data_IF_600791686204
#
_entry.id   IF_600791686204
#
_cell.length_a   1.000
_cell.length_b   1.000
_cell.length_c   1.000
_cell.angle_alpha   90.00
_cell.angle_beta   90.00
_cell.angle_gamma   90.00
#
_symmetry.space_group_name_H-M   'P 1'
#
loop_
_entity.id
_entity.type
_entity.pdbx_description
1 polymer ?
#
# COMPACT_ATOMS: atom_id res chain seq x y z
N UNK A 1 -6.60 37.17 56.84
CA UNK A 1 -7.32 36.58 56.97
C UNK A 1 -8.81 37.22 56.59
N UNK A 2 -9.19 36.65 55.69
CA UNK A 2 -10.91 36.52 55.62
C UNK A 2 -11.03 35.15 54.68
N UNK A 3 -12.34 34.61 55.03
CA UNK A 3 -12.41 33.53 54.74
C UNK A 3 -13.28 32.87 53.65
N UNK A 4 -12.57 31.50 53.61
CA UNK A 4 -13.50 30.79 53.06
C UNK A 4 -14.97 30.86 52.93
N UNK A 5 -15.73 30.73 51.44
CA UNK A 5 -17.18 29.67 51.97
C UNK A 5 -17.57 29.94 50.41
N UNK A 6 -17.74 29.24 49.23
CA UNK A 6 -19.09 28.93 48.40
C UNK A 6 -18.62 27.64 47.79
N UNK A 7 -18.61 26.62 48.28
CA UNK A 7 -18.22 25.16 47.98
C UNK A 7 -19.69 24.31 47.47
N UNK A 8 -19.57 23.78 46.31
CA UNK A 8 -20.63 22.70 46.13
C UNK A 8 -22.21 23.22 45.04
N UNK A 9 -21.81 22.83 44.02
CA UNK A 9 -22.95 22.18 42.78
C UNK A 9 -21.97 21.53 41.83
N UNK A 10 -21.62 20.19 42.56
CA UNK A 10 -22.30 18.83 41.88
C UNK A 10 -22.17 18.36 40.74
N UNK A 11 -21.40 17.62 40.53
CA UNK A 11 -21.16 16.47 39.49
C UNK A 11 -22.28 16.19 38.62
N UNK A 12 -21.97 16.27 37.29
CA UNK A 12 -22.34 15.73 36.33
C UNK A 12 -20.96 14.86 35.48
N UNK A 13 -20.89 13.95 35.93
CA UNK A 13 -20.01 13.24 34.89
C UNK A 13 -20.35 12.40 34.33
N UNK A 14 -20.79 12.80 33.15
CA UNK A 14 -21.32 11.25 31.79
C UNK A 14 -20.16 11.62 30.58
N UNK A 15 -19.32 11.01 31.12
CA UNK A 15 -18.30 9.58 30.43
C UNK A 15 -19.58 9.36 28.48
N UNK A 16 -18.46 10.44 27.93
CA UNK A 16 -18.25 9.92 26.68
C UNK A 16 -17.35 9.25 25.95
N UNK A 17 -17.11 8.38 26.30
CA UNK A 17 -15.86 7.41 25.59
C UNK A 17 -16.59 5.98 25.23
N UNK A 18 -16.91 6.48 24.03
CA UNK A 18 -17.11 5.13 23.12
C UNK A 18 -16.98 5.62 21.28
N UNK A 19 -16.10 5.03 20.22
CA UNK A 19 -16.65 4.99 19.15
C UNK A 19 -16.00 5.91 17.90
N UNK A 20 -14.73 6.77 17.60
CA UNK A 20 -14.56 6.28 16.50
C UNK A 20 -13.29 5.90 16.16
N UNK A 21 -13.25 4.75 15.73
CA UNK A 21 -11.69 4.41 14.88
C UNK A 21 -11.86 4.86 13.59
N UNK A 22 -11.97 5.97 13.56
CA UNK A 22 -11.72 7.20 12.27
C UNK A 22 -10.37 6.15 11.93
N UNK A 23 -10.15 5.15 10.94
CA UNK A 23 -9.33 4.78 10.00
C UNK A 23 -9.34 6.52 9.07
N UNK A 24 -8.06 6.69 9.91
CA UNK A 24 -7.24 8.09 9.60
C UNK A 24 -7.56 7.78 7.60
N UNK A 25 -8.85 8.41 7.00
CA UNK A 25 -8.96 8.71 5.61
C UNK A 25 -7.92 10.09 5.75
N UNK A 26 -6.76 9.89 4.88
CA UNK A 26 -5.53 10.87 4.81
C UNK A 26 -6.19 12.17 4.42
N UNK A 27 -7.07 13.10 4.66
CA UNK A 27 -7.68 14.20 4.35
C UNK A 27 -6.61 15.10 5.09
N UNK A 28 -5.56 15.07 3.97
CA UNK A 28 -4.97 16.41 4.31
C UNK A 28 -5.74 17.98 3.53
N UNK A 29 -4.31 18.54 4.38
CA UNK A 29 -5.46 20.18 4.31
C UNK A 29 -6.26 19.92 2.90
N UNK A 30 -7.64 20.61 2.75
CA UNK A 30 -8.01 20.66 1.63
C UNK A 30 -7.59 21.45 0.98
N UNK A 31 -7.11 22.93 1.63
CA UNK A 31 -5.93 24.04 0.23
C UNK A 31 -4.51 22.98 -0.18
N UNK A 32 -4.41 22.30 0.52
CA UNK A 32 -3.19 21.98 0.27
C UNK A 32 -3.36 20.76 -1.19
N UNK A 33 -4.53 19.76 -1.06
CA UNK A 33 -4.87 19.12 -2.29
C UNK A 33 -5.66 20.16 -3.34
N UNK A 34 -5.99 21.23 -3.12
CA UNK A 34 -6.56 22.41 -4.35
C UNK A 34 -5.10 22.24 -5.44
N UNK A 35 -4.09 23.04 -4.24
CA UNK A 35 -3.14 23.15 -4.64
C UNK A 35 -2.41 22.27 -5.39
N UNK A 36 -2.35 21.20 -5.03
CA UNK A 36 -1.81 20.18 -5.65
C UNK A 36 -2.62 19.58 -7.43
N UNK A 37 -3.73 19.25 -7.37
CA UNK A 37 -4.86 19.59 -8.34
C UNK A 37 -4.38 20.77 -9.00
N UNK A 38 -4.35 22.09 -9.09
CA UNK A 38 -4.39 22.96 -9.62
C UNK A 38 -2.95 22.88 -10.40
N UNK A 39 -1.58 22.34 -9.55
CA UNK A 39 -0.07 22.51 -10.14
C UNK A 39 -0.49 20.76 -11.19
N UNK A 40 -0.98 20.39 -10.79
CA UNK A 40 -1.80 18.93 -12.07
C UNK A 40 -2.22 19.63 -13.23
N UNK A 41 -3.17 20.32 -13.35
CA UNK A 41 -3.76 20.95 -14.88
C UNK A 41 -3.15 21.64 -15.13
N UNK A 42 -2.05 22.16 -14.32
CA UNK A 42 -1.42 23.35 -15.02
C UNK A 42 -0.36 22.78 -15.79
N UNK A 43 0.23 21.63 -15.02
CA UNK A 43 1.34 20.81 -15.95
C UNK A 43 1.19 20.42 -17.47
N UNK A 44 -0.74 19.48 -17.00
CA UNK A 44 -1.40 18.76 -18.50
C UNK A 44 -1.01 20.11 -19.44
N UNK A 45 -1.74 21.29 -18.96
CA UNK A 45 -2.34 22.44 -20.05
C UNK A 45 -0.21 23.18 -20.47
N UNK A 46 0.70 22.52 -20.30
CA UNK A 46 1.87 23.18 -20.60
C UNK A 46 2.58 24.06 -19.97
N UNK A 47 1.79 24.66 -18.80
CA UNK A 47 1.69 26.01 -18.15
C UNK A 47 2.95 25.35 -17.01
N UNK A 48 4.09 25.12 -16.96
CA UNK A 48 4.96 24.69 -16.75
C UNK A 48 5.71 25.65 -15.72
N UNK A 49 5.19 26.80 -15.17
CA UNK A 49 6.00 27.42 -14.33
C UNK A 49 5.10 27.46 -13.46
N UNK A 50 3.75 27.67 -13.36
CA UNK A 50 2.19 27.72 -12.92
C UNK A 50 2.20 26.33 -12.21
N UNK A 51 2.30 25.43 -12.85
CA UNK A 51 2.60 24.22 -12.12
C UNK A 51 3.91 24.04 -11.27
N UNK A 52 5.29 24.44 -11.37
CA UNK A 52 5.87 24.45 -10.76
C UNK A 52 5.62 25.54 -9.27
N UNK A 53 4.77 26.65 -9.42
CA UNK A 53 4.53 27.15 -7.93
C UNK A 53 3.38 26.63 -7.50
N UNK A 54 2.41 25.91 -7.83
CA UNK A 54 1.46 25.30 -6.90
C UNK A 54 1.79 24.32 -6.25
N UNK A 55 2.65 23.27 -6.88
CA UNK A 55 3.25 22.23 -6.70
C UNK A 55 3.99 22.58 -5.29
N UNK A 56 5.11 23.20 -5.33
CA UNK A 56 5.82 23.92 -4.11
C UNK A 56 5.35 24.68 -3.55
N UNK A 57 4.08 25.75 -3.52
CA UNK A 57 3.19 25.86 -2.76
C UNK A 57 2.71 24.41 -1.74
N UNK A 58 2.37 23.73 -2.90
CA UNK A 58 1.63 22.40 -1.45
C UNK A 58 2.70 21.27 -1.24
N UNK A 59 3.76 21.49 -1.42
CA UNK A 59 5.06 20.42 -0.58
C UNK A 59 6.03 21.32 0.46
N UNK A 60 6.03 22.94 0.40
CA UNK A 60 6.25 23.74 1.60
C UNK A 60 5.30 24.12 2.37
N UNK A 61 3.98 23.96 2.43
CA UNK A 61 3.08 23.87 3.49
C UNK A 61 2.70 22.83 4.19
N UNK A 62 3.63 21.62 3.16
CA UNK A 62 3.82 20.25 3.70
C UNK A 62 2.75 18.98 3.39
N UNK A 63 2.57 19.30 2.07
CA UNK A 63 1.63 18.01 1.56
C UNK A 63 2.81 16.83 1.70
N UNK A 64 1.46 15.46 2.44
CA UNK A 64 2.43 14.30 2.40
C UNK A 64 2.16 13.59 1.37
N UNK A 65 1.56 14.35 0.25
CA UNK A 65 0.82 13.01 -0.97
C UNK A 65 2.46 13.03 -1.43
N UNK A 66 2.98 12.19 -2.20
CA UNK A 66 4.06 11.45 -2.80
C UNK A 66 3.87 12.03 -4.29
N UNK A 67 2.71 11.72 -4.95
CA UNK A 67 2.11 12.61 -5.91
C UNK A 67 2.59 13.87 -6.32
N UNK A 68 2.63 14.91 -5.39
CA UNK A 68 2.98 16.33 -5.44
C UNK A 68 4.53 16.42 -5.88
N UNK A 69 5.49 15.49 -5.41
CA UNK A 69 6.88 15.21 -5.44
C UNK A 69 6.78 14.64 -6.93
N UNK A 70 6.10 13.84 -7.61
CA UNK A 70 6.67 13.36 -8.64
C UNK A 70 5.72 14.20 -9.85
N UNK A 71 5.15 15.31 -9.45
CA UNK A 71 4.26 16.11 -10.43
C UNK A 71 5.67 17.52 -10.82
N UNK A 72 6.01 17.33 -9.49
CA UNK A 72 6.93 18.49 -9.50
C UNK A 72 8.61 18.22 -10.03
N UNK A 73 8.94 16.91 -9.84
CA UNK A 73 9.91 16.04 -10.10
C UNK A 73 9.53 16.39 -12.00
N UNK A 74 8.61 16.15 -12.61
CA UNK A 74 7.82 15.85 -13.82
C UNK A 74 8.15 17.44 -15.05
N UNK A 75 7.53 18.53 -13.71
CA UNK A 75 7.86 19.58 -14.13
C UNK A 75 9.02 20.07 -14.33
N UNK A 76 9.91 20.07 -13.54
CA UNK A 76 11.57 20.21 -13.53
C UNK A 76 12.33 19.39 -14.97
N UNK A 77 12.29 18.19 -14.83
CA UNK A 77 12.21 17.39 -16.25
C UNK A 77 12.25 17.70 -17.18
N UNK A 78 10.84 17.51 -17.78
CA UNK A 78 10.47 19.20 -18.86
C UNK A 78 10.85 20.35 -19.13
N UNK A 79 11.39 21.11 -18.08
CA UNK A 79 12.20 21.93 -18.15
C UNK A 79 13.49 22.48 -18.05
N UNK A 80 13.99 20.63 -18.14
CA UNK A 80 15.48 20.34 -18.52
C UNK A 80 16.43 19.94 -17.13
N UNK A 81 15.66 20.21 -15.82
CA UNK A 81 16.39 20.52 -14.69
C UNK A 81 16.27 18.99 -14.08
N UNK A 82 17.40 17.82 -14.80
CA UNK A 82 17.50 16.66 -14.48
C UNK A 82 17.99 16.03 -12.77
N UNK A 83 18.64 17.27 -12.38
CA UNK A 83 18.67 16.75 -11.24
C UNK A 83 17.76 17.47 -10.46
N UNK A 84 17.21 18.27 -10.10
CA UNK A 84 16.09 18.65 -9.12
C UNK A 84 14.60 17.90 -9.20
N UNK A 85 14.57 17.28 -10.55
CA UNK A 85 13.55 15.95 -10.96
C UNK A 85 14.18 14.72 -10.50
N UNK A 86 15.47 14.44 -10.17
CA UNK A 86 15.75 13.57 -9.34
C UNK A 86 15.44 13.75 -7.67
N UNK A 87 16.10 14.29 -7.70
CA UNK A 87 15.89 14.90 -5.78
C UNK A 87 14.36 14.74 -5.60
N UNK A 88 13.54 15.42 -6.53
CA UNK A 88 11.87 15.17 -6.05
C UNK A 88 11.65 13.45 -5.93
N UNK A 89 11.93 13.26 -7.24
CA UNK A 89 11.40 11.72 -7.60
C UNK A 89 12.10 11.07 -6.15
N UNK A 90 13.08 10.77 -5.64
CA UNK A 90 13.70 10.55 -4.69
C UNK A 90 12.80 10.90 -3.26
N UNK A 91 12.40 11.94 -3.36
CA UNK A 91 11.84 12.03 -1.67
C UNK A 91 10.11 11.74 -2.19
N UNK A 92 9.56 11.89 -3.18
CA UNK A 92 8.30 11.44 -3.26
C UNK A 92 8.78 9.74 -3.25
N UNK A 93 9.54 8.81 -3.64
CA UNK A 93 9.67 7.20 -3.01
C UNK A 93 9.55 6.72 -2.18
N UNK A 94 10.65 7.73 -1.02
CA UNK A 94 10.77 7.87 0.10
C UNK A 94 8.93 7.81 1.27
N UNK A 95 8.62 9.02 1.03
CA UNK A 95 7.07 8.62 1.16
C UNK A 95 6.33 7.76 0.57
N UNK A 96 6.31 7.47 -0.59
CA UNK A 96 5.64 6.49 -0.97
C UNK A 96 5.96 5.24 -0.24
N UNK A 97 6.80 4.88 0.19
CA UNK A 97 7.56 3.47 0.41
C UNK A 97 7.37 3.56 2.34
N UNK A 98 7.43 4.89 2.85
CA UNK A 98 7.17 4.70 3.91
C UNK A 98 5.63 5.06 4.16
N UNK A 99 4.35 5.01 3.41
CA UNK A 99 3.12 5.16 3.29
C UNK A 99 2.49 3.95 3.09
N UNK A 100 3.42 2.60 3.07
CA UNK A 100 2.59 1.63 2.61
C UNK A 100 2.32 1.43 1.16
N UNK A 101 2.57 2.12 0.14
CA UNK A 101 2.04 2.15 -1.23
C UNK A 101 0.81 2.46 -1.14
N UNK A 102 -0.14 3.83 -2.61
CA UNK A 102 -1.29 4.36 -2.70
C UNK A 102 -1.24 3.39 -4.36
N UNK A 103 -1.99 2.81 -5.07
CA UNK A 103 -2.51 2.30 -5.96
C UNK A 103 -3.08 3.85 -7.07
N UNK A 104 -3.17 4.52 -6.60
CA UNK A 104 -3.58 6.19 -7.07
C UNK A 104 -2.57 6.77 -7.58
N UNK A 105 -1.21 6.39 -6.79
CA UNK A 105 0.06 6.99 -7.34
C UNK A 105 0.17 6.43 -9.06
N UNK A 106 0.12 5.23 -9.14
CA UNK A 106 0.11 4.49 -10.21
C UNK A 106 -0.56 4.74 -11.54
N UNK A 107 -1.64 5.21 -11.21
CA UNK A 107 -2.76 5.69 -11.72
C UNK A 107 -2.18 7.34 -12.44
N UNK A 108 -2.29 7.89 -10.93
CA UNK A 108 -1.70 9.70 -11.85
C UNK A 108 -0.34 9.39 -12.70
N UNK A 109 0.02 8.21 -12.51
CA UNK A 109 1.53 8.42 -13.98
C UNK A 109 1.36 8.02 -14.81
N UNK A 110 -0.04 7.55 -14.93
CA UNK A 110 -0.06 6.36 -16.14
C UNK A 110 0.32 6.94 -17.26
N UNK A 111 -0.08 8.61 -17.51
CA UNK A 111 0.27 9.41 -18.89
C UNK A 111 1.58 9.17 -19.30
N UNK A 112 2.27 9.07 -18.18
CA UNK A 112 3.92 9.22 -18.55
C UNK A 112 4.46 7.86 -18.74
N UNK A 113 5.04 7.84 -19.80
CA UNK A 113 5.78 6.79 -20.62
C UNK A 113 7.11 7.36 -21.36
N UNK A 114 7.99 5.98 -21.32
CA UNK A 114 9.30 5.88 -22.09
C UNK A 114 10.67 6.19 -20.94
N UNK A 115 11.62 6.76 -21.36
CA UNK A 115 12.70 6.56 -20.54
C UNK A 115 13.15 7.67 -19.12
N UNK A 116 11.98 8.70 -18.85
CA UNK A 116 11.95 9.19 -17.86
C UNK A 116 10.68 8.08 -16.63
N UNK A 117 9.93 7.61 -17.79
CA UNK A 117 9.16 6.53 -16.35
C UNK A 117 10.22 5.58 -15.94
N UNK A 118 10.43 5.43 -17.00
CA UNK A 118 11.98 3.97 -16.30
C UNK A 118 12.34 4.10 -15.02
N UNK A 119 13.10 5.64 -15.28
CA UNK A 119 14.06 6.17 -14.15
C UNK A 119 12.84 6.38 -13.19
N UNK A 120 12.29 7.36 -13.01
CA UNK A 120 10.65 7.26 -12.09
C UNK A 120 11.10 5.97 -11.46
N UNK A 121 10.33 5.26 -11.96
CA UNK A 121 10.08 3.61 -11.32
C UNK A 121 11.31 2.32 -11.04
N UNK A 122 12.15 3.14 -11.09
CA UNK A 122 13.59 2.56 -11.04
C UNK A 122 14.28 3.46 -9.33
N UNK A 123 13.56 4.63 -9.13
CA UNK A 123 13.70 4.96 -8.11
C UNK A 123 12.65 5.01 -7.00
N UNK A 124 11.37 4.54 -7.35
CA UNK A 124 10.19 4.16 -6.76
C UNK A 124 10.94 2.46 -5.93
N UNK A 125 11.25 1.86 -7.26
CA UNK A 125 11.69 0.11 -6.20
C UNK A 125 13.00 0.11 -5.45
N UNK A 126 13.93 0.96 -5.99
CA UNK A 126 15.19 1.17 -4.94
C UNK A 126 14.45 2.07 -3.45
N UNK A 127 13.52 2.78 -3.29
CA UNK A 127 13.10 3.45 -2.26
C UNK A 127 12.66 1.88 -1.59
N UNK A 128 11.54 1.84 -1.94
CA UNK A 128 10.80 0.35 -1.48
C UNK A 128 11.79 -0.82 -0.70
N UNK A 129 12.95 -1.23 -1.54
CA UNK A 129 14.35 -2.01 -1.21
C UNK A 129 14.55 -1.22 0.12
N UNK A 130 14.66 -0.39 0.00
CA UNK A 130 15.69 0.99 1.06
C UNK A 130 14.62 0.73 2.71
N UNK A 131 13.50 1.28 2.33
CA UNK A 131 12.65 0.71 3.53
C UNK A 131 12.76 -0.38 3.72
N UNK A 132 12.16 -1.91 2.91
CA UNK A 132 11.99 -2.87 3.55
C UNK A 132 13.92 -3.37 4.33
N UNK A 133 14.95 -3.21 3.21
CA UNK A 133 16.07 -3.09 4.19
C UNK A 133 16.95 -2.38 5.69
N UNK A 134 15.68 -1.38 6.08
CA UNK A 134 15.88 -0.56 7.21
C UNK A 134 15.03 -1.27 8.54
N UNK A 135 13.83 -1.81 7.54
CA UNK A 135 13.28 -2.50 8.34
C UNK A 135 13.89 -3.79 9.53
N UNK A 136 13.89 -4.71 8.36
CA UNK A 136 14.88 -6.17 8.36
C UNK A 136 15.82 -5.76 9.57
N UNK A 137 16.75 -4.43 9.11
CA UNK A 137 17.98 -4.09 10.36
C UNK A 137 17.42 -4.03 11.71
N UNK A 138 16.15 -3.02 11.55
CA UNK A 138 15.75 -2.53 12.55
C UNK A 138 14.80 -4.07 13.88
N UNK A 139 13.92 -5.06 12.85
CA UNK A 139 13.81 -6.57 13.32
C UNK A 139 14.95 -7.10 14.01
N UNK A 140 16.35 -7.43 12.80
CA UNK A 140 17.09 -7.96 13.86
C UNK A 140 18.01 -7.32 15.05
N UNK A 141 18.06 -6.00 15.25
CA UNK A 141 18.53 -5.66 16.49
C UNK A 141 17.74 -5.80 17.27
N UNK A 142 16.44 -5.66 17.11
CA UNK A 142 15.16 -6.09 18.48
C UNK A 142 15.27 -7.59 18.82
N UNK A 143 15.24 -8.10 17.90
CA UNK A 143 15.34 -9.69 18.30
C UNK A 143 17.04 -9.85 19.07
N UNK A 144 18.08 -9.84 18.72
CA UNK A 144 19.44 -9.21 19.08
C UNK A 144 19.48 -8.83 20.20
N UNK A 145 18.40 -8.13 21.07
CA UNK A 145 18.37 -7.40 22.10
C UNK A 145 17.75 -8.27 22.91
N UNK A 146 16.36 -8.87 22.26
CA UNK A 146 15.75 -9.78 23.17
C UNK A 146 17.02 -11.17 23.76
N UNK A 147 17.31 -11.48 23.10
CA UNK A 147 18.22 -12.63 22.92
C UNK A 147 19.66 -12.55 23.98
N UNK A 148 20.33 -11.12 24.30
CA UNK A 148 21.22 -10.77 24.83
C UNK A 148 20.52 -10.21 26.12
N UNK A 149 19.22 -10.01 26.22
CA UNK A 149 18.48 -9.60 28.00
C UNK A 149 18.11 -10.96 28.24
N UNK A 150 18.05 -12.33 27.51
CA UNK A 150 17.38 -13.46 28.49
C UNK A 150 18.58 -13.89 29.13
N UNK A 151 19.84 -14.24 29.07
CA UNK A 151 20.90 -14.48 29.65
C UNK A 151 21.25 -13.87 31.32
N UNK A 152 20.47 -12.73 31.24
CA UNK A 152 20.50 -11.62 32.30
C UNK A 152 19.48 -11.55 33.53
N UNK A 153 18.50 -11.87 32.63
CA UNK A 153 16.75 -12.59 33.37
C UNK A 153 17.01 -14.09 33.82
N UNK A 154 17.73 -14.85 33.17
CA UNK A 154 17.95 -15.89 33.30
C UNK A 154 19.66 -16.76 35.02
N UNK A 155 20.04 -15.63 35.04
CA UNK A 155 20.94 -15.60 36.09
C UNK A 155 20.30 -16.23 37.58
N UNK A 156 20.61 -17.35 37.86
CA UNK A 156 20.24 -17.82 39.17
C UNK A 156 20.43 -16.49 40.02
N UNK A 157 19.24 -16.07 40.74
CA UNK A 157 19.66 -15.24 41.93
C UNK A 157 20.34 -15.84 42.82
N UNK A 158 21.39 -15.98 43.34
CA UNK A 158 22.34 -16.56 44.51
C UNK A 158 22.33 -15.19 45.79
N UNK A 159 22.30 -15.65 46.43
CA UNK A 159 21.43 -14.61 47.63
C UNK A 159 22.70 -13.59 47.88
N UNK A 160 22.41 -12.33 48.36
CA UNK A 160 22.93 -11.31 48.71
C UNK A 160 21.85 -10.24 48.95
N UNK A 161 21.38 -9.80 50.15
CA UNK A 161 20.02 -8.85 50.26
C UNK A 161 20.41 -7.16 49.95
N UNK A 162 19.30 -6.89 49.12
CA UNK A 162 19.13 -5.75 49.85
C UNK A 162 17.67 -5.39 49.01
N UNK A 163 16.97 -5.13 49.51
CA UNK A 163 15.65 -5.69 50.03
C UNK A 163 14.83 -4.59 48.30
N UNK A 164 14.41 -5.51 47.82
CA UNK A 164 12.95 -5.21 46.72
C UNK A 164 12.03 -5.64 47.38
N UNK A 165 11.17 -4.63 47.35
CA UNK A 165 9.82 -4.24 47.84
C UNK A 165 8.67 -5.19 47.13
N UNK A 166 7.88 -6.03 47.77
CA UNK A 166 7.65 -7.61 47.05
C UNK A 166 6.66 -6.77 46.17
N UNK A 167 6.83 -7.28 44.69
CA UNK A 167 5.86 -7.31 43.29
C UNK A 167 4.75 -8.09 43.96
N UNK A 168 3.75 -7.24 44.39
CA UNK A 168 2.59 -8.38 44.25
C UNK A 168 2.23 -9.08 43.01
N UNK A 169 1.67 -10.21 43.40
CA UNK A 169 1.19 -10.94 42.43
C UNK A 169 0.03 -10.46 41.42
N UNK A 170 -0.10 -10.13 40.58
CA UNK A 170 -1.06 -9.30 39.34
C UNK A 170 -1.68 -10.57 39.20
N UNK A 171 -2.77 -10.97 40.22
CA UNK A 171 -3.85 -11.93 39.88
C UNK A 171 -4.49 -11.44 38.67
N UNK A 172 -4.44 -12.61 37.69
CA UNK A 172 -5.46 -11.97 36.16
C UNK A 172 -6.63 -11.71 36.79
N UNK A 173 -7.69 -11.32 36.07
CA UNK A 173 -9.16 -10.69 36.88
C UNK A 173 -9.51 -12.00 36.76
N UNK A 174 -10.86 -12.15 37.73
CA UNK A 174 -11.58 -13.13 38.19
C UNK A 174 -12.18 -13.02 36.67
N UNK A 175 -12.32 -14.27 36.42
CA UNK A 175 -13.28 -15.17 34.98
C UNK A 175 -14.44 -14.39 35.21
N UNK A 176 -15.45 -13.98 34.37
CA UNK A 176 -16.54 -13.29 34.99
C UNK A 176 -17.50 -14.50 34.87
N UNK A 177 -18.45 -14.55 36.13
CA UNK A 177 -19.42 -15.65 35.68
C UNK A 177 -19.90 -15.81 34.72
N UNK A 178 -19.75 -17.04 33.60
CA UNK A 178 -20.32 -17.33 32.60
C UNK A 178 -21.92 -16.20 32.07
N UNK A 179 -22.41 -16.19 33.26
CA UNK A 179 -23.97 -15.36 33.07
C UNK A 179 -23.32 -13.56 32.47
N UNK A 180 -22.32 -13.04 32.32
CA UNK A 180 -21.77 -11.93 31.62
C UNK A 180 -21.72 -11.67 31.06
N UNK A 181 -20.87 -12.57 29.56
CA UNK A 181 -20.54 -12.85 29.03
C UNK A 181 -21.37 -12.70 27.95
N UNK A 182 -21.32 -11.47 27.22
CA UNK A 182 -22.11 -10.80 26.17
C UNK A 182 -22.28 -11.82 24.75
N UNK A 183 -21.11 -12.62 24.65
CA UNK A 183 -20.66 -13.72 23.84
C UNK A 183 -20.93 -15.04 23.98
N UNK A 184 -21.62 -15.35 25.50
CA UNK A 184 -22.22 -16.86 25.56
C UNK A 184 -23.21 -17.91 24.90
N UNK A 185 -24.15 -16.65 24.17
CA UNK A 185 -25.41 -17.42 23.57
C UNK A 185 -24.75 -17.53 22.34
N UNK A 186 -23.76 -17.42 21.76
CA UNK A 186 -23.22 -17.73 20.01
C UNK A 186 -22.60 -18.68 20.10
N UNK A 187 -22.01 -19.52 21.42
CA UNK A 187 -20.43 -20.57 20.82
C UNK A 187 -20.80 -21.79 22.19
N UNK A 188 -21.90 -22.24 21.97
CA UNK A 188 -22.09 -24.47 22.39
C UNK A 188 -20.22 -24.85 21.97
N UNK A 189 -19.74 -24.01 23.01
CA UNK A 189 -18.08 -24.85 23.18
C UNK A 189 -18.07 -25.67 24.43
N UNK A 190 -18.79 -26.54 24.40
CA UNK A 190 -18.32 -27.27 25.54
C UNK A 190 -16.77 -27.94 25.72
N UNK A 191 -16.65 -27.09 27.40
CA UNK A 191 -15.46 -27.44 27.63
C UNK A 191 -14.58 -28.98 27.30
N UNK A 192 -14.11 -28.94 25.97
CA UNK A 192 -13.46 -29.72 25.00
C UNK A 192 -12.03 -29.63 24.65
N UNK A 193 -11.06 -30.15 25.66
CA UNK A 193 -9.71 -29.62 25.10
C UNK A 193 -9.65 -29.64 23.52
N UNK A 194 -8.92 -28.94 23.00
CA UNK A 194 -8.34 -28.38 21.43
C UNK A 194 -7.70 -29.43 21.44
N UNK A 195 -8.39 -30.23 20.20
CA UNK A 195 -8.37 -31.71 19.92
C UNK A 195 -7.96 -31.08 18.18
N UNK A 196 -6.31 -31.41 18.17
CA UNK A 196 -5.42 -31.09 17.13
C UNK A 196 -6.33 -32.24 15.51
N UNK A 197 -7.03 -31.67 14.67
CA UNK A 197 -7.62 -32.51 14.16
C UNK A 197 -6.64 -33.12 12.77
N UNK A 198 -5.27 -32.98 12.63
CA UNK A 198 -3.96 -33.38 12.27
C UNK A 198 -2.71 -32.72 12.83
N UNK A 199 -1.65 -33.48 12.76
CA UNK A 199 -0.68 -32.86 13.04
C UNK A 199 -0.17 -32.34 11.51
N UNK A 200 -0.91 -33.08 10.22
CA UNK A 200 -0.57 -32.44 9.05
C UNK A 200 -1.86 -31.56 8.13
N UNK A 201 -1.38 -30.62 7.79
CA UNK A 201 -2.57 -29.61 7.13
C UNK A 201 -2.29 -30.05 5.48
N UNK A 202 -1.81 -31.36 5.31
CA UNK A 202 -1.55 -31.22 3.79
C UNK A 202 -1.70 -32.61 3.06
N UNK A 203 -1.74 -33.33 4.10
CA UNK A 203 -2.53 -34.66 3.87
C UNK A 203 -3.64 -35.31 2.90
N UNK A 204 -4.36 -34.61 2.62
CA UNK A 204 -5.59 -34.62 1.84
C UNK A 204 -5.49 -33.96 0.83
N UNK A 205 -4.33 -33.14 0.22
CA UNK A 205 -3.66 -32.50 -1.34
C UNK A 205 -2.98 -33.49 -2.36
N UNK A 206 -2.66 -34.93 -1.93
CA UNK A 206 -1.97 -35.71 -2.50
C UNK A 206 -2.93 -36.64 -3.19
N UNK A 207 -4.25 -36.80 -3.45
CA UNK A 207 -5.34 -37.33 -3.51
C UNK A 207 -6.32 -36.67 -4.24
N UNK A 208 -6.25 -35.37 -4.56
CA UNK A 208 -6.84 -34.24 -5.69
C UNK A 208 -6.00 -34.72 -6.92
N UNK A 209 -5.22 -35.62 -7.51
CA UNK A 209 -4.30 -35.92 -8.80
C UNK A 209 -4.37 -36.96 -9.05
N UNK A 210 -5.57 -37.42 -8.94
CA UNK A 210 -6.33 -38.71 -9.73
C UNK A 210 -7.63 -39.02 -10.48
N UNK A 211 -7.92 -37.57 -10.99
CA UNK A 211 -8.98 -37.23 -11.57
C UNK A 211 -9.24 -36.41 -12.68
N UNK A 212 -7.81 -37.14 -14.01
CA UNK A 212 -8.02 -37.16 -15.19
C UNK A 212 -8.85 -37.63 -15.96
N UNK A 213 -9.83 -37.35 -16.60
CA UNK A 213 -10.51 -37.98 -17.59
C UNK A 213 -9.53 -38.20 -19.04
N UNK A 214 -9.28 -39.85 -18.88
CA UNK A 214 -8.65 -40.20 -20.08
C UNK A 214 -9.63 -40.21 -21.59
N UNK A 215 -8.34 -39.86 -22.59
CA UNK A 215 -8.58 -39.47 -23.76
C UNK A 215 -9.37 -41.30 -24.34
N UNK A 216 -10.41 -41.15 -24.72
CA UNK A 216 -11.31 -41.91 -25.46
C UNK A 216 -10.45 -42.43 -26.89
N UNK A 217 -10.05 -42.96 -27.55
CA UNK A 217 -9.12 -43.58 -28.96
C UNK A 217 -10.82 -44.58 -29.06
N UNK A 218 -11.32 -44.48 -30.42
CA UNK A 218 -10.59 -44.59 -31.65
C UNK A 218 -12.16 -44.50 -32.97
N UNK A 219 -12.12 -44.59 -34.30
CA UNK A 219 -10.72 -45.34 -34.98
C UNK A 219 -10.32 -44.96 -36.13
N UNK A 220 -9.39 -45.12 -36.55
CA UNK A 220 -8.52 -44.86 -37.86
C UNK A 220 -9.26 -44.62 -39.29
N UNK A 221 -9.17 -43.34 -39.80
CA UNK A 221 -8.95 -44.29 -41.87
C UNK A 221 -7.81 -42.69 -42.14
N UNK A 222 -6.94 -43.26 -42.78
CA UNK A 222 -5.69 -42.06 -43.77
C UNK A 222 -5.96 -41.38 -44.65
N UNK A 223 -5.31 -40.47 -44.49
CA UNK A 223 -4.33 -39.55 -45.86
C UNK A 223 -3.68 -38.51 -45.23
N UNK A 224 -2.73 -38.31 -45.73
CA UNK A 224 -1.54 -37.08 -46.06
C UNK A 224 -1.73 -35.57 -45.87
N UNK A 225 -1.14 -34.40 -45.77
CA UNK A 225 -0.83 -33.45 -45.70
C UNK A 225 -2.56 -31.54 -45.97
N UNK A 226 -1.79 -30.45 -45.91
CA UNK A 226 -0.63 -30.02 -44.74
C UNK A 226 -1.47 -29.08 -44.22
N UNK A 227 -0.85 -28.60 -43.18
CA UNK A 227 -0.77 -27.54 -42.05
C UNK A 227 -1.49 -25.49 -42.97
N UNK A 228 -2.90 -25.77 -42.73
CA UNK A 228 -3.37 -24.26 -43.36
C UNK A 228 -2.22 -23.20 -42.27
N UNK A 229 -2.05 -22.84 -42.39
CA UNK A 229 -1.30 -21.56 -41.51
C UNK A 229 -2.28 -20.69 -41.53
N UNK A 230 -2.88 -20.23 -39.83
CA UNK A 230 -3.87 -19.28 -40.52
C UNK A 230 -3.00 -17.68 -39.85
N UNK A 231 -2.08 -17.67 -40.69
CA UNK A 231 -1.15 -15.98 -40.41
C UNK A 231 -0.89 -15.61 -41.63
N UNK A 232 -0.54 -17.01 -42.61
CA UNK A 232 0.18 -17.22 -43.64
C UNK A 232 -0.74 -15.89 -44.98
N UNK A 233 -0.36 -14.29 -44.90
CA UNK A 233 -0.97 -13.96 -46.19
C UNK A 233 0.03 -13.72 -47.72
N UNK A 234 -1.05 -14.55 -48.61
CA UNK A 234 -0.70 -14.57 -49.92
C UNK A 234 -1.45 -13.66 -50.22
N UNK A 235 -0.34 -12.65 -51.05
CA UNK A 235 -1.07 -11.28 -51.97
C UNK A 235 -1.45 -11.65 -53.28
N UNK A 236 -2.85 -10.96 -53.61
CA UNK A 236 -3.07 -10.14 -54.65
C UNK A 236 -4.10 -9.06 -54.68
N UNK A 237 -3.91 -8.11 -55.60
CA UNK A 237 -4.16 -6.83 -55.03
C UNK A 237 -5.43 -6.29 -55.65
N UNK A 238 -6.48 -5.25 -54.36
CA UNK A 238 -7.33 -4.47 -55.31
C UNK A 238 -8.07 -3.64 -53.99
N UNK A 239 -8.03 -2.57 -53.86
CA UNK A 239 -8.36 -1.41 -53.37
C UNK A 239 -7.59 -1.13 -52.29
N UNK A 240 -7.44 -0.08 -52.37
CA UNK A 240 -6.61 1.02 -51.50
C UNK A 240 -7.80 1.58 -50.72
N UNK A 241 -7.81 1.15 -49.22
CA UNK A 241 -8.68 2.00 -48.45
C UNK A 241 -9.09 3.78 -47.93
N UNK A 242 -7.63 3.95 -48.44
CA UNK A 242 -7.86 5.49 -48.19
C UNK A 242 -7.48 6.39 -49.47
N UNK A 243 -7.70 5.55 -50.90
CA UNK A 243 -7.83 6.39 -52.22
C UNK A 243 -9.49 6.75 -52.23
N UNK A 244 -9.32 7.78 -52.05
CA UNK A 244 -10.73 8.73 -51.87
C UNK A 244 -10.68 9.43 -53.33
N UNK A 245 -10.55 9.31 -54.43
CA UNK A 245 -10.41 9.89 -55.73
C UNK A 245 -12.39 10.88 -55.44
N UNK A 246 -11.68 12.10 -54.91
CA UNK A 246 -12.82 13.11 -55.35
C UNK A 246 -11.82 14.42 -55.37
N UNK A 247 -12.34 15.05 -56.50
CA UNK A 247 -12.10 16.16 -56.74
C UNK A 247 -12.06 16.82 -56.06
N UNK A 248 -10.94 18.05 -55.56
CA UNK A 248 -11.01 18.76 -54.84
C UNK A 248 -11.37 20.65 -55.62
N UNK A 249 -12.32 20.48 -55.57
CA UNK A 249 -12.64 22.25 -55.87
C UNK A 249 -12.11 22.83 -54.62
N UNK A 250 -10.85 23.81 -55.40
CA UNK A 250 -10.28 24.77 -53.68
C UNK A 250 -11.01 26.00 -53.49
N UNK A 251 -11.75 25.95 -52.07
CA UNK A 251 -12.62 26.81 -51.44
C UNK A 251 -11.73 28.31 -51.25
N UNK A 252 -10.51 28.47 -51.58
CA UNK A 252 -9.22 29.47 -51.19
C UNK A 252 -8.67 29.88 -52.31
N UNK A 253 -9.20 29.92 -53.75
CA UNK A 253 -8.36 30.75 -54.74
C UNK A 253 -8.90 32.02 -54.95
N UNK A 254 -8.28 33.42 -54.23
CA UNK A 254 -8.45 34.50 -54.48
C UNK A 254 -6.80 34.66 -55.19
#
# INVERSE_FOLDING_TARGET
MKKTLLSTALFAACSLGLLTGSGSALAQNPVLSEMYGRGVHAFYAGQLDDANQFLSMAIDNGIKDPRAFYFRGLVANTQGRQFEAEADWRQGAELEASSGGNPSIGRSLARFQGPERLKLEQVRQTARLEMMATAAKRSQQRYGEIDAAAPAAAAPASSAGKTAAPQKPIAPPPIPPAADNPFADDIEMKTGDPKLQSNDAFAGAADAEAGMPAASEAPADAAAAPAADPFGAGAAPAADPFGGDAPMDDPFAF
#
